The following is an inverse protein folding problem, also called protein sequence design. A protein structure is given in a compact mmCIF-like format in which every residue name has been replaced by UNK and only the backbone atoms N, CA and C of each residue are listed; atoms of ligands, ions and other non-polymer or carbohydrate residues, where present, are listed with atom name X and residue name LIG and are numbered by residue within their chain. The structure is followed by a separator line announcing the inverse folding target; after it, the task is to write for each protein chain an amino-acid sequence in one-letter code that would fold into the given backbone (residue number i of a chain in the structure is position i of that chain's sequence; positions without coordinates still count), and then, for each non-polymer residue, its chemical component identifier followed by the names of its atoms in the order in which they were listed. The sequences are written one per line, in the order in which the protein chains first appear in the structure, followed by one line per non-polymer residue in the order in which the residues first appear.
data_IF_179603264387
#
_entry.id   IF_179603264387
#
_cell.length_a   1.000
_cell.length_b   1.000
_cell.length_c   1.000
_cell.angle_alpha   90.00
_cell.angle_beta   90.00
_cell.angle_gamma   90.00
#
_symmetry.space_group_name_H-M   'P 1'
#
loop_
_entity.id
_entity.type
_entity.pdbx_description
1 polymer ?
#
# COMPACT_ATOMS: atom_id res chain seq x y z
N UNK A 1 -46.55 46.96 29.14
CA UNK A 1 -44.96 46.63 28.06
C UNK A 1 -43.30 46.54 28.31
N UNK A 2 -42.99 47.06 29.21
CA UNK A 2 -41.39 47.14 29.19
C UNK A 2 -41.07 45.76 30.51
N UNK A 3 -42.56 45.81 31.24
CA UNK A 3 -42.56 44.09 32.55
C UNK A 3 -43.00 42.98 31.41
N UNK A 4 -44.13 43.04 30.94
CA UNK A 4 -44.38 42.06 30.03
C UNK A 4 -43.06 41.65 29.19
N UNK A 5 -42.71 42.35 28.50
CA UNK A 5 -41.48 41.92 27.31
C UNK A 5 -40.32 40.78 28.40
N UNK A 6 -40.20 41.52 29.62
CA UNK A 6 -39.41 40.65 30.36
C UNK A 6 -39.95 39.62 31.19
N UNK A 7 -41.05 39.72 31.36
CA UNK A 7 -41.75 38.51 31.81
C UNK A 7 -42.04 36.99 30.82
N UNK A 8 -42.28 37.64 29.12
CA UNK A 8 -42.02 37.02 28.37
C UNK A 8 -40.38 36.54 27.96
N UNK A 9 -39.43 36.75 27.85
CA UNK A 9 -38.19 36.78 27.59
C UNK A 9 -37.80 35.43 29.04
N UNK A 10 -38.67 35.94 30.11
CA UNK A 10 -37.76 34.91 31.39
C UNK A 10 -38.64 33.81 30.93
N UNK A 11 -39.89 33.59 30.38
CA UNK A 11 -40.90 32.05 30.09
C UNK A 11 -40.31 31.86 28.92
N UNK A 12 -39.56 32.14 27.85
CA UNK A 12 -38.90 31.71 26.49
C UNK A 12 -37.94 31.12 26.95
N UNK A 13 -37.19 31.40 28.06
CA UNK A 13 -35.42 30.20 28.32
C UNK A 13 -36.11 29.40 29.10
N UNK A 14 -36.12 28.25 28.50
CA UNK A 14 -36.24 27.02 29.23
C UNK A 14 -35.74 26.62 29.79
N UNK A 15 -36.04 26.51 31.55
CA UNK A 15 -35.52 25.86 32.56
C UNK A 15 -34.63 24.43 32.62
N UNK A 16 -33.63 24.04 31.65
CA UNK A 16 -33.34 22.79 31.32
C UNK A 16 -32.35 22.97 29.95
N UNK A 17 -31.24 23.64 30.52
CA UNK A 17 -29.57 22.98 29.99
C UNK A 17 -29.15 22.70 30.85
N UNK A 18 -28.62 21.38 31.61
CA UNK A 18 -27.88 21.37 32.53
C UNK A 18 -26.50 22.34 32.37
N UNK A 19 -26.51 22.66 33.37
CA UNK A 19 -24.62 23.30 33.62
C UNK A 19 -24.19 22.14 33.22
N UNK A 20 -23.23 22.34 31.94
CA UNK A 20 -22.28 20.82 32.23
C UNK A 20 -21.59 21.72 33.06
N UNK A 21 -21.52 20.66 34.03
CA UNK A 21 -20.75 20.88 35.15
C UNK A 21 -19.41 20.06 34.35
N UNK A 22 -18.31 21.18 33.58
CA UNK A 22 -17.37 20.48 33.40
C UNK A 22 -16.74 19.66 34.33
N UNK A 23 -16.77 17.88 34.37
CA UNK A 23 -15.87 17.55 34.68
C UNK A 23 -15.15 17.44 33.45
N UNK A 24 -14.25 18.02 33.57
CA UNK A 24 -13.05 17.59 32.53
C UNK A 24 -13.40 15.73 32.48
N UNK A 25 -13.84 15.81 31.91
CA UNK A 25 -13.40 14.28 30.76
C UNK A 25 -12.50 14.86 30.29
N UNK A 26 -11.34 14.37 30.76
CA UNK A 26 -10.43 14.18 30.28
C UNK A 26 -10.44 13.30 29.13
N UNK A 27 -11.29 13.53 28.22
CA UNK A 27 -10.53 12.77 26.68
C UNK A 27 -9.59 13.74 26.66
N UNK A 28 -8.60 13.33 27.09
CA UNK A 28 -7.41 13.31 26.53
C UNK A 28 -6.44 12.90 25.14
N UNK A 29 -7.40 14.05 24.46
CA UNK A 29 -6.94 14.23 23.09
C UNK A 29 -5.38 13.59 23.22
N UNK A 30 -4.96 12.49 23.59
CA UNK A 30 -3.36 12.09 22.93
C UNK A 30 -3.33 12.38 21.85
N UNK A 31 -2.54 13.36 21.43
CA UNK A 31 -2.07 13.80 19.89
C UNK A 31 -1.17 12.73 19.98
N UNK A 32 -1.24 11.90 19.65
CA UNK A 32 -0.27 10.11 19.63
C UNK A 32 0.97 11.46 19.10
N UNK A 33 1.59 11.10 19.70
CA UNK A 33 3.11 11.83 19.26
C UNK A 33 3.60 10.87 18.62
N UNK A 34 3.93 11.25 17.26
CA UNK A 34 3.78 10.29 16.21
C UNK A 34 5.38 9.71 16.52
N UNK A 35 5.98 8.84 17.34
CA UNK A 35 6.93 8.13 18.17
C UNK A 35 8.03 8.06 15.93
N UNK A 36 9.09 8.65 15.83
CA UNK A 36 9.64 8.66 14.38
C UNK A 36 10.25 7.44 14.49
N UNK A 37 10.06 6.06 14.92
CA UNK A 37 10.05 5.05 15.13
C UNK A 37 9.00 4.43 13.75
N UNK A 38 7.76 5.22 14.08
CA UNK A 38 6.69 4.87 13.44
C UNK A 38 6.73 4.57 12.01
N UNK A 39 7.68 5.71 11.34
CA UNK A 39 8.13 6.19 9.92
C UNK A 39 8.31 5.05 9.00
N UNK A 40 8.22 4.18 9.43
CA UNK A 40 8.78 3.26 8.42
C UNK A 40 7.35 2.29 7.80
N UNK A 41 6.44 2.38 8.17
CA UNK A 41 5.28 1.23 8.41
C UNK A 41 4.41 2.14 7.17
N UNK A 42 4.08 2.13 6.03
CA UNK A 42 3.72 2.60 4.69
C UNK A 42 2.27 2.90 4.99
N UNK A 43 1.47 4.10 4.87
CA UNK A 43 0.34 4.04 5.53
C UNK A 43 -0.94 3.08 4.29
N UNK A 44 -2.35 2.95 4.41
CA UNK A 44 -3.02 2.43 3.56
C UNK A 44 -2.51 3.01 2.22
N UNK A 45 -2.97 4.27 1.92
CA UNK A 45 -2.66 4.69 0.86
C UNK A 45 -1.03 4.68 0.09
N UNK A 46 -0.28 4.95 0.62
CA UNK A 46 0.43 4.07 0.50
C UNK A 46 1.02 2.69 -0.39
N UNK A 47 0.53 1.72 0.59
CA UNK A 47 0.60 0.71 0.47
C UNK A 47 -0.62 0.42 -1.05
N UNK A 48 -1.55 0.71 -1.30
CA UNK A 48 -2.22 0.53 -2.26
C UNK A 48 -2.09 1.15 -3.74
N UNK A 49 -1.08 2.13 -3.95
CA UNK A 49 -0.41 2.85 -4.76
C UNK A 49 0.64 1.64 -5.18
N UNK A 50 1.79 1.14 -3.80
CA UNK A 50 2.62 -0.26 -4.58
C UNK A 50 1.99 -0.97 -4.65
N UNK A 51 0.94 -1.59 -4.54
CA UNK A 51 0.29 -2.50 -5.15
C UNK A 51 -0.42 -2.35 -6.69
N UNK A 52 -0.84 -1.21 -7.23
CA UNK A 52 -1.31 -0.86 -8.33
C UNK A 52 0.02 -0.55 -9.34
N UNK A 53 0.69 0.31 -8.78
CA UNK A 53 2.23 0.06 -9.82
C UNK A 53 2.37 -0.62 -10.27
N UNK A 54 2.50 -1.67 -8.99
CA UNK A 54 3.41 -3.13 -9.34
C UNK A 54 2.46 -4.38 -10.34
N UNK A 55 1.06 -3.71 -10.18
CA UNK A 55 0.22 -4.44 -11.11
C UNK A 55 -0.09 -3.85 -12.81
N UNK A 56 0.52 -2.10 -12.37
CA UNK A 56 0.87 -1.85 -13.71
C UNK A 56 2.10 -2.24 -14.25
N UNK A 57 3.46 -2.73 -13.61
CA UNK A 57 4.28 -3.20 -14.21
C UNK A 57 4.41 -4.66 -15.19
N UNK A 58 3.84 -5.23 -13.92
CA UNK A 58 3.39 -6.67 -14.05
C UNK A 58 2.72 -7.29 -15.83
N UNK A 59 1.44 -6.27 -15.90
CA UNK A 59 0.70 -6.10 -16.98
C UNK A 59 1.57 -5.45 -18.49
N UNK A 60 2.67 -4.63 -17.98
CA UNK A 60 3.96 -4.21 -18.95
C UNK A 60 4.63 -5.41 -19.16
N UNK A 61 5.47 -5.97 -18.29
CA UNK A 61 6.18 -7.48 -18.33
C UNK A 61 5.35 -7.84 -19.02
N UNK A 62 4.38 -8.36 -19.29
CA UNK A 62 3.52 -9.64 -19.70
C UNK A 62 3.13 -8.87 -21.57
N UNK A 63 3.35 -8.14 -21.25
CA UNK A 63 2.80 -7.61 -22.70
C UNK A 63 4.26 -7.37 -23.74
N UNK A 64 4.72 -7.01 -22.66
CA UNK A 64 6.80 -7.33 -23.62
C UNK A 64 7.09 -8.47 -23.84
N UNK A 65 7.43 -9.49 -22.88
CA UNK A 65 7.78 -10.32 -22.75
C UNK A 65 6.93 -12.05 -23.16
N UNK A 66 7.75 -13.10 -23.90
CA UNK A 66 6.92 -13.99 -24.46
C UNK A 66 6.83 -15.04 -23.00
N UNK A 67 5.80 -15.68 -22.62
CA UNK A 67 5.85 -16.67 -21.18
C UNK A 67 6.73 -17.27 -20.59
N UNK A 68 8.00 -17.61 -21.30
CA UNK A 68 9.14 -18.41 -21.12
C UNK A 68 10.33 -16.95 -20.38
N UNK A 69 10.57 -16.09 -21.31
CA UNK A 69 11.10 -14.95 -20.98
C UNK A 69 10.17 -14.24 -19.58
N UNK A 70 9.22 -14.46 -19.48
CA UNK A 70 8.69 -13.84 -18.44
C UNK A 70 9.32 -14.55 -17.16
N UNK A 71 8.51 -15.61 -17.28
CA UNK A 71 9.28 -17.06 -16.10
C UNK A 71 10.38 -17.02 -15.59
N UNK A 72 11.31 -17.16 -16.87
CA UNK A 72 12.49 -16.42 -16.39
C UNK A 72 13.36 -15.44 -15.17
N UNK A 73 12.79 -14.25 -15.80
CA UNK A 73 13.15 -13.15 -14.97
C UNK A 73 12.17 -12.77 -13.67
N UNK A 74 10.88 -13.10 -13.61
CA UNK A 74 10.48 -12.99 -12.85
C UNK A 74 11.01 -14.45 -11.75
N UNK A 75 11.24 -15.35 -11.98
CA UNK A 75 11.92 -16.53 -10.88
C UNK A 75 13.44 -15.29 -10.64
N UNK A 76 14.21 -15.37 -11.52
CA UNK A 76 15.28 -14.21 -11.56
C UNK A 76 15.46 -13.40 -10.61
N UNK A 77 14.69 -11.98 -10.67
CA UNK A 77 14.22 -11.27 -9.95
C UNK A 77 13.45 -11.17 -8.61
N UNK A 78 12.66 -12.21 -8.25
CA UNK A 78 12.01 -12.52 -7.41
C UNK A 78 10.93 -11.60 -7.62
N UNK A 79 10.29 -11.84 -8.71
CA UNK A 79 9.07 -10.76 -8.35
C UNK A 79 7.52 -11.36 -8.09
N UNK A 80 7.10 -10.86 -7.11
CA UNK A 80 6.12 -11.48 -6.64
C UNK A 80 4.52 -11.42 -7.78
N UNK A 81 4.13 -12.40 -7.45
CA UNK A 81 3.01 -12.32 -8.64
C UNK A 81 1.44 -12.16 -8.38
N UNK A 82 1.09 -11.61 -6.91
CA UNK A 82 0.34 -11.34 -6.27
C UNK A 82 0.26 -10.24 -5.76
N UNK A 83 0.53 -9.90 -4.36
CA UNK A 83 0.05 -9.25 -3.24
C UNK A 83 1.81 -8.57 -2.82
N UNK A 84 1.99 -7.67 -3.15
CA UNK A 84 3.44 -6.98 -3.28
C UNK A 84 3.84 -6.74 -1.87
N UNK A 85 2.80 -6.55 -0.95
CA UNK A 85 2.96 -6.40 0.38
C UNK A 85 3.53 -7.89 1.09
N UNK A 86 2.45 -8.69 0.91
CA UNK A 86 2.55 -10.15 1.82
C UNK A 86 3.25 -10.74 0.84
N UNK A 87 2.98 -11.20 -0.45
CA UNK A 87 3.96 -12.12 -0.97
C UNK A 87 5.77 -11.88 -0.84
N UNK A 88 6.43 -12.57 -0.58
CA UNK A 88 7.64 -12.85 -0.39
C UNK A 88 7.99 -13.69 -1.51
N UNK A 89 8.59 -13.23 -2.61
CA UNK A 89 9.29 -14.00 -3.95
C UNK A 89 11.00 -14.12 -3.67
N UNK A 90 11.21 -15.79 -3.71
CA UNK A 90 12.87 -15.88 -3.14
C UNK A 90 13.61 -15.38 -5.16
N UNK A 91 14.38 -14.38 -4.96
CA UNK A 91 15.15 -14.67 -6.37
C UNK A 91 16.02 -16.16 -6.87
N UNK A 92 16.20 -16.54 -7.53
CA UNK A 92 16.23 -18.21 -8.03
C UNK A 92 17.93 -17.86 -8.81
N UNK A 93 18.92 -18.71 -8.14
CA UNK A 93 19.99 -18.77 -9.18
C UNK A 93 20.02 -19.72 -11.07
N UNK A 94 20.21 -19.16 -11.33
CA UNK A 94 20.19 -19.20 -13.08
C UNK A 94 19.93 -21.28 -13.20
N UNK A 95 20.54 -22.05 -12.42
CA UNK A 95 21.00 -23.64 -12.07
C UNK A 95 19.17 -24.03 -11.44
N UNK A 96 18.75 -23.41 -10.83
CA UNK A 96 17.64 -23.93 -10.20
C UNK A 96 16.45 -23.40 -11.11
N UNK A 97 16.44 -21.84 -11.54
CA UNK A 97 15.98 -21.78 -13.11
C UNK A 97 15.29 -22.74 -14.10
N UNK A 98 16.90 -23.28 -14.45
CA UNK A 98 16.85 -24.27 -15.13
C UNK A 98 16.46 -25.65 -14.71
N UNK A 99 16.88 -26.31 -13.76
CA UNK A 99 15.85 -27.41 -13.36
C UNK A 99 14.53 -27.31 -13.14
N UNK A 100 13.68 -25.84 -12.77
CA UNK A 100 12.06 -25.67 -12.26
C UNK A 100 11.43 -25.74 -13.50
N UNK A 101 12.44 -24.92 -14.83
CA UNK A 101 11.37 -24.68 -16.36
C UNK A 101 12.46 -25.88 -17.43
N UNK A 102 12.49 -26.77 -16.91
CA UNK A 102 13.03 -28.07 -17.41
C UNK A 102 14.18 -27.82 -18.88
N UNK A 103 14.99 -26.39 -18.87
CA UNK A 103 15.65 -26.05 -19.77
C UNK A 103 17.27 -26.11 -19.33
N UNK A 104 18.17 -26.43 -20.28
CA UNK A 104 19.95 -26.16 -20.16
C UNK A 104 20.01 -24.95 -19.54
N UNK A 105 21.07 -24.66 -18.24
CA UNK A 105 21.56 -23.79 -18.22
C UNK A 105 21.83 -22.11 -18.97
N UNK A 106 22.67 -22.87 -20.12
CA UNK A 106 23.05 -21.97 -21.47
C UNK A 106 21.81 -21.41 -22.07
N UNK A 107 20.91 -21.97 -22.08
CA UNK A 107 19.54 -21.39 -22.14
C UNK A 107 18.98 -20.13 -21.44
N UNK A 108 18.82 -20.93 -20.06
CA UNK A 108 18.21 -19.72 -19.28
C UNK A 108 19.09 -18.37 -19.26
N UNK A 109 20.74 -18.20 -19.09
CA UNK A 109 21.39 -16.99 -19.52
C UNK A 109 21.37 -16.75 -20.74
N UNK A 110 21.34 -17.40 -21.94
CA UNK A 110 21.07 -16.55 -23.33
C UNK A 110 19.04 -15.86 -23.25
N UNK A 111 18.47 -16.51 -22.33
CA UNK A 111 17.32 -15.83 -22.94
C UNK A 111 16.95 -14.75 -21.84
N UNK A 112 17.55 -14.93 -20.21
CA UNK A 112 18.11 -13.96 -19.83
C UNK A 112 18.21 -12.35 -20.35
N UNK A 113 19.61 -13.06 -21.06
CA UNK A 113 20.46 -11.81 -21.24
C UNK A 113 20.00 -11.10 -22.36
N UNK A 114 19.21 -11.69 -23.72
CA UNK A 114 18.23 -11.13 -24.69
C UNK A 114 17.29 -10.44 -24.26
N UNK A 115 16.44 -10.69 -22.89
CA UNK A 115 15.06 -10.30 -22.44
C UNK A 115 15.31 -9.06 -21.79
N UNK A 116 16.73 -8.92 -21.05
CA UNK A 116 17.22 -7.55 -20.19
C UNK A 116 17.20 -6.45 -21.44
N UNK A 117 17.68 -7.27 -22.76
CA UNK A 117 18.33 -6.18 -23.89
C UNK A 117 17.26 -5.65 -24.24
N UNK A 118 15.95 -6.70 -24.33
CA UNK A 118 15.15 -6.12 -24.75
C UNK A 118 13.88 -5.42 -24.05
N UNK A 119 13.78 -4.85 -23.01
CA UNK A 119 13.37 -4.40 -21.71
C UNK A 119 13.89 -3.13 -21.51
N UNK A 120 15.66 -3.04 -21.95
CA UNK A 120 16.16 -1.91 -21.85
C UNK A 120 15.81 -0.68 -23.16
N UNK A 121 15.76 -1.17 -24.51
CA UNK A 121 14.78 -0.71 -25.54
C UNK A 121 14.22 0.16 -25.04
N UNK A 122 13.97 1.24 -25.53
CA UNK A 122 13.09 2.14 -25.30
C UNK A 122 11.65 1.77 -26.11
#
# INVERSE_FOLDING_TARGET
IKSEIRELIRKSHSPSIPQKTHKTNNLSFQEETYEPNKINNPNPHQLWLKQVNHEIFLKKLKTKLRETEFKIIHLSFGVPLGNINEDYQRCYANTEIAEKLNLSLRQVENIKNITIKKLKKR
#
